data_IF_526055097719
#
_entry.id   IF_526055097719
#
_cell.length_a   1.000
_cell.length_b   1.000
_cell.length_c   1.000
_cell.angle_alpha   90.00
_cell.angle_beta   90.00
_cell.angle_gamma   90.00
#
_symmetry.space_group_name_H-M   'P 1'
#
loop_
_entity.id
_entity.type
_entity.pdbx_description
1 polymer ?
#
# COMPACT_ATOMS: atom_id res chain seq x y z
N UNK A 1 18.24 18.48 -20.99
CA UNK A 1 18.22 17.67 -19.68
C UNK A 1 17.46 15.90 -20.25
N UNK A 2 17.88 15.04 -19.87
CA UNK A 2 17.38 13.84 -20.46
C UNK A 2 16.46 12.90 -19.00
N UNK A 3 15.57 13.62 -19.28
CA UNK A 3 14.76 12.83 -18.16
C UNK A 3 14.67 11.08 -18.28
N UNK A 4 15.79 10.74 -17.75
CA UNK A 4 16.19 9.13 -17.83
C UNK A 4 15.07 8.53 -17.10
N UNK A 5 14.53 7.64 -17.50
CA UNK A 5 13.36 6.37 -17.42
C UNK A 5 13.65 6.19 -16.11
N UNK A 6 12.66 5.75 -15.29
CA UNK A 6 12.93 6.43 -13.90
C UNK A 6 12.99 4.66 -13.33
N UNK A 7 13.28 3.87 -13.47
CA UNK A 7 13.61 2.31 -13.90
C UNK A 7 12.96 1.72 -11.75
N UNK A 8 13.20 2.62 -11.18
CA UNK A 8 13.50 2.26 -9.79
C UNK A 8 11.60 2.42 -9.23
N UNK A 9 10.58 2.73 -10.09
CA UNK A 9 9.26 2.17 -10.04
C UNK A 9 9.44 0.91 -10.03
N UNK A 10 9.69 0.19 -11.17
CA UNK A 10 9.77 -1.86 -11.63
C UNK A 10 10.25 -1.73 -10.23
N UNK A 11 11.63 -1.41 -10.11
CA UNK A 11 12.34 -2.25 -8.83
C UNK A 11 11.54 -2.56 -7.39
N UNK A 12 10.92 -1.01 -7.14
CA UNK A 12 9.37 -1.18 -6.15
C UNK A 12 8.61 -2.40 -6.56
N UNK A 13 8.02 -2.62 -7.43
CA UNK A 13 6.48 -3.34 -8.11
C UNK A 13 7.66 -4.46 -8.15
N UNK A 14 8.50 -4.80 -8.34
CA UNK A 14 9.03 -6.14 -7.94
C UNK A 14 9.20 -6.95 -7.02
N UNK A 15 9.96 -5.87 -5.66
CA UNK A 15 10.15 -6.26 -4.72
C UNK A 15 8.02 -6.43 -4.17
N UNK A 16 7.70 -5.42 -3.67
CA UNK A 16 5.70 -5.69 -3.67
C UNK A 16 5.16 -6.83 -4.07
N UNK A 17 5.85 -7.26 -5.48
CA UNK A 17 5.33 -8.64 -6.03
C UNK A 17 5.75 -9.77 -5.42
N UNK A 18 7.15 -9.47 -5.00
CA UNK A 18 7.66 -11.09 -4.34
C UNK A 18 6.71 -11.27 -2.80
N UNK A 19 6.59 -9.69 -1.95
CA UNK A 19 6.28 -9.99 -0.91
C UNK A 19 4.90 -10.57 -0.97
N UNK A 20 3.58 -9.84 -1.77
CA UNK A 20 2.56 -10.53 -2.44
C UNK A 20 2.81 -11.93 -2.46
N UNK A 21 3.94 -12.52 -3.17
CA UNK A 21 3.37 -13.58 -3.49
C UNK A 21 3.93 -14.58 -2.13
N UNK A 22 4.39 -13.61 -1.39
CA UNK A 22 5.04 -14.87 -0.48
C UNK A 22 3.70 -15.19 0.33
N UNK A 23 3.15 -13.91 0.93
CA UNK A 23 1.63 -13.64 1.62
C UNK A 23 0.94 -14.49 1.41
N UNK A 24 0.75 -14.70 -0.54
CA UNK A 24 -0.42 -15.69 -1.24
C UNK A 24 -0.16 -16.84 -0.61
N UNK A 25 1.32 -17.49 -0.84
CA UNK A 25 1.59 -18.54 -0.13
C UNK A 25 0.98 -19.14 1.70
N UNK A 26 1.67 -18.49 2.15
CA UNK A 26 1.50 -18.34 3.61
C UNK A 26 0.14 -18.39 3.74
N UNK A 27 -0.93 -17.57 3.59
CA UNK A 27 -2.52 -17.55 3.57
C UNK A 27 -3.09 -18.46 2.90
N UNK A 28 -2.66 -19.06 2.16
CA UNK A 28 -3.40 -20.14 1.36
C UNK A 28 -2.91 -21.66 1.94
N UNK A 29 -1.93 -21.94 2.76
CA UNK A 29 -1.45 -22.90 3.37
C UNK A 29 -0.94 -23.86 2.27
N UNK A 30 -0.21 -23.99 1.10
CA UNK A 30 -0.31 -24.99 0.07
C UNK A 30 1.31 -25.29 0.64
N UNK A 31 1.89 -24.56 1.31
CA UNK A 31 3.59 -25.00 1.92
C UNK A 31 4.00 -25.06 3.27
N UNK A 32 2.99 -25.08 3.97
CA UNK A 32 3.14 -25.18 5.52
C UNK A 32 3.75 -25.93 6.34
N UNK A 33 4.89 -24.40 7.11
CA UNK A 33 6.26 -25.53 7.25
C UNK A 33 7.00 -26.10 6.07
N UNK A 34 7.10 -26.16 5.18
CA UNK A 34 7.71 -27.07 3.92
C UNK A 34 9.36 -25.81 3.51
N UNK A 35 9.93 -26.71 3.10
CA UNK A 35 11.68 -25.74 2.58
C UNK A 35 11.49 -24.97 1.65
N UNK A 36 10.05 -24.82 0.93
CA UNK A 36 9.52 -23.75 0.02
C UNK A 36 9.25 -22.53 0.82
N UNK A 37 8.34 -22.51 1.61
CA UNK A 37 7.88 -21.74 2.79
C UNK A 37 8.93 -21.01 3.31
N UNK A 38 10.07 -21.55 3.81
CA UNK A 38 11.51 -20.92 4.51
C UNK A 38 12.07 -20.36 2.93
N UNK A 39 12.41 -20.05 2.06
CA UNK A 39 12.79 -19.92 0.90
C UNK A 39 12.30 -19.20 0.64
N UNK A 40 11.30 -18.57 0.00
CA UNK A 40 10.24 -17.39 0.19
C UNK A 40 9.74 -16.72 1.18
N UNK A 41 9.76 -16.89 2.44
CA UNK A 41 10.08 -16.18 3.75
C UNK A 41 11.50 -15.01 3.53
N UNK A 42 12.19 -15.91 3.39
CA UNK A 42 13.72 -15.17 2.96
C UNK A 42 13.93 -13.74 1.91
N UNK A 43 13.21 -14.60 0.53
CA UNK A 43 13.30 -13.68 -0.51
C UNK A 43 12.18 -12.47 0.08
N UNK A 44 11.17 -12.70 0.95
CA UNK A 44 9.77 -11.92 0.78
C UNK A 44 10.56 -10.66 1.79
N UNK A 45 11.63 -11.21 2.63
CA UNK A 45 11.84 -10.36 3.77
C UNK A 45 13.19 -9.42 3.11
N UNK A 46 14.49 -9.81 2.10
CA UNK A 46 15.43 -9.44 1.34
C UNK A 46 14.24 -8.27 0.63
N UNK A 47 13.45 -8.61 -0.15
CA UNK A 47 12.20 -7.59 -0.83
C UNK A 47 11.68 -6.78 0.43
N UNK A 48 11.24 -6.75 0.94
CA UNK A 48 10.31 -5.48 2.31
C UNK A 48 12.03 -4.14 2.30
N UNK A 49 13.28 -5.31 2.80
CA UNK A 49 13.93 -4.28 2.67
C UNK A 49 14.64 -3.83 1.98
N UNK A 50 14.49 -4.16 0.77
CA UNK A 50 15.15 -3.52 -0.63
C UNK A 50 13.82 -2.45 -0.83
N UNK A 51 12.84 -3.07 -1.03
CA UNK A 51 12.02 -2.18 -1.17
C UNK A 51 11.54 -0.56 -0.16
N UNK A 52 11.97 -0.71 1.10
CA UNK A 52 12.01 0.63 1.85
C UNK A 52 13.28 1.27 1.55
N UNK A 53 14.46 0.57 1.33
CA UNK A 53 15.81 1.18 0.80
C UNK A 53 15.51 2.15 -0.60
N UNK A 54 14.82 1.80 -1.39
CA UNK A 54 15.22 2.07 -2.94
C UNK A 54 13.69 2.97 -2.55
N UNK A 55 12.87 3.03 -1.91
CA UNK A 55 11.84 3.61 -1.24
C UNK A 55 12.09 5.28 -0.60
N UNK A 56 13.14 5.02 0.11
CA UNK A 56 13.88 5.83 1.00
C UNK A 56 14.83 6.83 0.30
N UNK A 57 15.52 6.37 -0.54
CA UNK A 57 16.71 7.18 -1.76
C UNK A 57 15.67 8.32 -2.38
N UNK A 58 14.68 7.61 -3.25
CA UNK A 58 14.03 8.17 -3.83
C UNK A 58 13.00 9.25 -2.80
N UNK A 59 12.61 9.10 -1.70
CA UNK A 59 11.96 10.14 -0.26
C UNK A 59 13.13 11.23 -0.22
N UNK A 60 14.46 10.76 -0.24
CA UNK A 60 15.20 11.65 0.26
C UNK A 60 15.78 12.52 -0.68
N UNK A 61 16.07 11.63 -2.54
CA UNK A 61 16.17 12.96 -3.72
C UNK A 61 15.18 13.42 -3.56
N UNK A 62 14.56 12.97 -3.83
CA UNK A 62 12.97 14.50 -3.61
C UNK A 62 12.82 15.56 -2.57
N UNK A 63 13.42 15.39 -1.64
CA UNK A 63 12.98 16.23 -0.67
C UNK A 63 14.50 17.24 -0.86
N UNK A 64 15.82 16.92 -1.27
CA UNK A 64 16.88 17.64 -1.60
C UNK A 64 16.24 18.52 -2.94
N UNK A 65 15.25 18.01 -3.86
CA UNK A 65 14.94 18.93 -4.70
C UNK A 65 13.88 20.11 -4.62
N UNK A 66 13.39 20.38 -3.24
CA UNK A 66 12.51 20.58 -2.80
C UNK A 66 12.63 21.87 -2.34
N UNK A 67 11.99 23.21 -2.23
CA UNK A 67 12.50 24.42 -1.12
C UNK A 67 12.36 24.48 -0.34
N UNK A 68 11.37 23.71 0.46
CA UNK A 68 11.50 22.90 1.76
C UNK A 68 10.27 22.08 2.26
N UNK A 69 10.15 21.32 3.51
CA UNK A 69 9.47 20.31 3.93
C UNK A 69 8.13 20.61 4.05
N UNK A 70 7.82 21.58 3.72
CA UNK A 70 5.95 22.03 3.58
C UNK A 70 5.84 21.86 2.27
N UNK A 71 6.27 22.11 1.39
CA UNK A 71 5.72 22.33 -0.24
C UNK A 71 6.32 20.65 -0.37
N UNK A 72 7.14 20.06 -0.37
CA UNK A 72 7.13 18.32 -0.30
C UNK A 72 6.20 17.44 0.07
N UNK A 73 5.91 17.89 1.93
CA UNK A 73 4.79 16.67 2.61
C UNK A 73 3.38 17.17 1.52
N UNK A 74 3.12 18.71 1.28
CA UNK A 74 1.51 18.62 0.74
C UNK A 74 1.51 17.68 -0.69
N UNK A 75 2.54 17.97 -1.69
CA UNK A 75 2.77 17.25 -2.88
C UNK A 75 2.27 15.70 -2.42
N UNK A 76 2.96 15.00 -1.59
CA UNK A 76 2.69 13.83 -1.07
C UNK A 76 1.60 13.15 -0.72
N UNK A 77 0.79 14.49 0.14
CA UNK A 77 -0.28 13.89 0.96
C UNK A 77 -1.53 14.03 -0.19
N UNK A 78 -1.45 15.22 -0.78
CA UNK A 78 -2.27 15.33 -2.26
C UNK A 78 -2.15 13.73 -2.87
N UNK A 79 -1.27 13.05 -2.73
CA UNK A 79 -1.33 12.10 -4.17
C UNK A 79 -1.57 10.67 -2.92
N UNK A 80 -1.68 10.75 -1.25
CA UNK A 80 -2.08 9.59 -1.03
C UNK A 80 -3.00 9.13 -0.12
N UNK A 81 -3.99 11.00 0.11
CA UNK A 81 -5.19 11.43 0.72
C UNK A 81 -6.10 10.48 -0.16
N UNK A 82 -6.07 11.16 -1.84
CA UNK A 82 -7.10 10.40 -2.68
C UNK A 82 -7.41 9.37 -2.65
N UNK A 83 -6.20 8.06 -2.65
CA UNK A 83 -6.52 6.73 -2.34
C UNK A 83 -7.03 6.13 -1.18
N UNK A 84 -6.97 6.79 0.23
CA UNK A 84 -6.91 6.76 1.43
C UNK A 84 -8.62 7.27 0.99
N UNK A 85 -9.14 8.20 0.87
CA UNK A 85 -10.26 8.51 1.02
C UNK A 85 -11.02 7.64 0.16
N UNK A 86 -11.11 6.86 -0.74
CA UNK A 86 -11.48 5.93 -1.94
C UNK A 86 -11.29 4.57 -1.42
N UNK A 87 -10.34 4.02 -0.29
CA UNK A 87 -10.26 2.50 0.03
C UNK A 87 -11.60 2.61 1.16
N UNK A 88 -11.84 3.82 1.39
CA UNK A 88 -12.87 3.82 3.29
C UNK A 88 -14.07 3.81 2.56
N UNK A 89 -14.49 5.14 1.34
CA UNK A 89 -15.50 5.39 0.77
C UNK A 89 -16.24 4.00 0.05
N UNK A 90 -15.26 3.09 -0.73
CA UNK A 90 -15.77 1.94 -1.67
C UNK A 90 -16.24 0.82 -0.76
N UNK A 91 -16.20 0.89 0.45
CA UNK A 91 -16.94 -0.49 1.46
C UNK A 91 -18.13 0.38 1.95
N UNK A 92 -18.05 1.71 2.18
CA UNK A 92 -19.31 2.23 2.91
C UNK A 92 -20.05 2.48 1.76
N UNK A 93 -19.85 2.79 0.52
CA UNK A 93 -20.77 2.74 -0.49
C UNK A 93 -21.48 1.30 -1.09
N UNK A 94 -20.20 0.12 -0.81
CA UNK A 94 -21.04 -0.93 -1.07
C UNK A 94 -21.97 -1.80 -0.30
N UNK A 95 -21.77 -1.17 1.26
CA UNK A 95 -22.37 -1.57 2.33
C UNK A 95 -23.89 -1.04 2.23
N UNK A 96 -23.78 -0.07 1.61
CA UNK A 96 -25.29 1.03 1.86
C UNK A 96 -26.26 0.73 0.34
N UNK A 97 -25.50 -0.07 -0.16
CA UNK A 97 -26.37 -0.52 -1.72
C UNK A 97 -26.79 -1.93 -1.47
N UNK A 98 -26.03 -2.95 -0.93
CA UNK A 98 -26.08 -4.27 -0.26
C UNK A 98 -27.13 -4.40 0.85
N UNK A 99 -27.67 -3.09 1.99
CA UNK A 99 -28.49 -3.25 2.70
C UNK A 99 -29.72 -2.49 2.58
N UNK A 100 -29.58 -1.47 1.43
CA UNK A 100 -31.19 -1.54 1.02
C UNK A 100 -32.01 -0.39 1.91
N UNK A 101 -31.22 0.58 2.58
CA UNK A 101 -31.77 1.23 3.53
C UNK A 101 -31.89 0.49 4.50
N UNK A 102 -31.88 -0.45 5.43
CA UNK A 102 -31.96 -1.29 6.72
C UNK A 102 -30.84 -0.23 7.50
N UNK A 103 -32.07 0.64 8.49
CA UNK A 103 -31.84 2.09 9.34
C UNK A 103 -30.99 1.43 10.32
N UNK A 104 -30.85 0.35 11.43
CA UNK A 104 -30.18 -0.29 11.49
C UNK A 104 -28.49 -0.13 11.65
N UNK A 105 -28.25 -0.91 10.02
CA UNK A 105 -26.93 -0.71 9.46
C UNK A 105 -26.12 0.59 9.21
N UNK A 106 -26.90 1.57 8.94
CA UNK A 106 -26.34 3.04 9.03
C UNK A 106 -25.66 3.30 10.27
N UNK A 107 -25.64 2.73 11.32
CA UNK A 107 -24.91 2.89 12.71
C UNK A 107 -24.00 2.17 12.68
N UNK A 108 -23.67 0.88 11.83
CA UNK A 108 -22.00 -0.01 11.77
C UNK A 108 -21.48 0.71 10.60
N UNK A 109 -22.20 1.50 9.65
CA UNK A 109 -21.22 1.46 8.44
C UNK A 109 -21.32 2.96 8.75
N UNK A 110 -21.61 4.09 9.86
CA UNK A 110 -21.57 5.28 10.53
C UNK A 110 -19.90 5.13 10.93
N UNK A 111 -20.01 3.98 12.31
CA UNK A 111 -18.93 3.58 12.79
C UNK A 111 -17.91 2.90 12.37
N UNK A 112 -17.96 2.45 11.23
CA UNK A 112 -16.83 2.39 10.24
C UNK A 112 -16.30 3.41 9.58
N UNK A 113 -17.19 3.82 8.73
CA UNK A 113 -16.56 5.24 8.61
C UNK A 113 -16.16 6.03 9.51
N UNK A 114 -16.06 6.54 10.49
CA UNK A 114 -15.63 7.46 11.81
C UNK A 114 -14.42 6.67 11.86
N UNK A 115 -14.18 5.41 12.62
CA UNK A 115 -12.99 4.61 12.88
C UNK A 115 -12.26 4.80 12.09
N UNK A 116 -11.74 4.56 10.80
CA UNK A 116 -11.29 4.67 9.60
C UNK A 116 -11.17 6.39 9.20
N UNK A 117 -11.82 6.89 8.72
CA UNK A 117 -11.57 8.24 8.10
C UNK A 117 -10.34 9.01 9.06
#
# INVERSE_FOLDING_TARGET
MVAGVNRFDFLRLAFASTVFVYHAIALTGISENGPSETLFAALAELSIQGFFIVSGALVFGSLERSNGLWTYGEKRLRRLYPAYLVIILLPVLASLIITGGNVGALGEIWHYAWANL
#
